data_IF_263345897203
#
_entry.id   IF_263345897203
#
_cell.length_a   1.000
_cell.length_b   1.000
_cell.length_c   1.000
_cell.angle_alpha   90.00
_cell.angle_beta   90.00
_cell.angle_gamma   90.00
#
_symmetry.space_group_name_H-M   'P 1'
#
loop_
_entity.id
_entity.type
_entity.pdbx_description
1 polymer ?
#
# COMPACT_ATOMS: atom_id res chain seq x y z
N UNK A 1 -1.53 -15.82 -18.04
CA UNK A 1 -0.95 -16.05 -16.61
C UNK A 1 -1.91 -14.97 -15.46
N UNK A 2 -2.43 -16.53 -14.34
CA UNK A 2 -2.97 -15.80 -13.13
C UNK A 2 -2.07 -15.32 -12.14
N UNK A 3 -3.20 -14.42 -11.37
CA UNK A 3 -2.99 -13.49 -10.38
C UNK A 3 -1.82 -14.46 -9.67
N UNK A 4 -0.08 -14.10 -8.95
CA UNK A 4 0.04 -14.45 -7.98
C UNK A 4 -0.30 -13.58 -6.58
N UNK A 5 -0.17 -14.96 -6.13
CA UNK A 5 -1.01 -14.32 -4.47
C UNK A 5 -0.12 -15.02 -3.41
N UNK A 6 0.01 -14.27 -2.33
CA UNK A 6 1.05 -14.60 -1.18
C UNK A 6 0.00 -14.61 0.08
N UNK A 7 0.39 -15.53 0.82
CA UNK A 7 0.09 -15.15 2.59
C UNK A 7 1.40 -14.55 3.43
N UNK A 8 1.12 -13.65 3.61
CA UNK A 8 2.23 -12.80 4.44
C UNK A 8 2.03 -12.93 5.87
N UNK A 9 3.12 -12.76 6.70
CA UNK A 9 2.89 -12.43 7.95
C UNK A 9 3.63 -10.97 8.24
N UNK A 10 3.33 -10.64 9.90
CA UNK A 10 4.17 -9.34 10.30
C UNK A 10 5.88 -9.27 9.60
N UNK A 11 6.49 -10.05 9.95
CA UNK A 11 7.57 -9.99 9.22
C UNK A 11 8.56 -9.73 7.47
N UNK A 12 7.33 -10.37 6.85
CA UNK A 12 7.59 -10.20 5.80
C UNK A 12 6.88 -9.37 5.06
N UNK A 13 5.52 -8.82 5.30
CA UNK A 13 4.58 -7.99 4.64
C UNK A 13 4.84 -7.06 4.21
N UNK A 14 6.05 -6.23 4.52
CA UNK A 14 6.76 -5.28 4.33
C UNK A 14 7.21 -5.57 2.68
N UNK A 15 8.20 -6.79 2.37
CA UNK A 15 8.83 -7.09 1.69
C UNK A 15 7.60 -7.31 1.05
N UNK A 16 6.57 -8.29 0.91
CA UNK A 16 5.56 -7.95 -0.06
C UNK A 16 4.88 -7.45 -0.64
N UNK A 17 4.54 -5.84 0.63
CA UNK A 17 3.99 -5.28 -0.70
C UNK A 17 4.97 -4.15 -1.09
N UNK A 18 6.34 -4.39 -0.86
CA UNK A 18 7.31 -3.74 -1.43
C UNK A 18 7.41 -4.32 -2.83
N UNK A 19 7.48 -5.84 -2.86
CA UNK A 19 7.46 -6.23 -3.97
C UNK A 19 6.11 -6.23 -5.34
N UNK A 20 4.95 -6.37 -4.58
CA UNK A 20 3.96 -6.13 -5.50
C UNK A 20 3.72 -4.68 -5.89
N UNK A 21 3.87 -3.54 -5.02
CA UNK A 21 3.12 -2.42 -5.21
C UNK A 21 4.47 -1.24 -5.18
N UNK A 22 5.04 -0.77 -4.62
CA UNK A 22 5.99 0.01 -4.51
C UNK A 22 7.30 0.05 -3.16
N UNK A 23 8.20 0.76 -3.32
CA UNK A 23 8.89 0.71 -2.10
C UNK A 23 8.46 1.76 -1.02
N UNK A 24 8.20 1.27 0.45
CA UNK A 24 8.11 2.24 1.28
C UNK A 24 8.50 2.14 2.82
N UNK A 25 8.90 2.84 3.78
CA UNK A 25 9.44 2.90 4.75
C UNK A 25 7.74 2.11 6.02
N UNK A 26 7.96 1.21 6.51
CA UNK A 26 7.11 1.05 7.56
C UNK A 26 7.04 1.37 8.87
N UNK A 27 6.37 1.76 9.78
CA UNK A 27 6.35 1.95 11.05
C UNK A 27 6.71 0.38 11.95
N UNK A 28 8.09 0.65 12.34
CA UNK A 28 8.52 -0.99 13.13
C UNK A 28 7.14 -1.53 13.74
N UNK A 29 6.60 -0.77 14.90
CA UNK A 29 6.14 -1.05 15.48
C UNK A 29 4.56 -1.57 15.29
N UNK A 30 3.85 -0.72 14.51
CA UNK A 30 2.41 -0.95 13.97
C UNK A 30 2.61 -2.52 12.87
N UNK A 31 3.58 -2.67 12.17
CA UNK A 31 3.71 -3.31 10.97
C UNK A 31 3.76 -4.46 11.78
N UNK A 32 4.23 -4.93 12.71
CA UNK A 32 4.44 -6.50 13.91
C UNK A 32 3.39 -6.78 14.35
N UNK A 33 2.08 -5.85 13.85
CA UNK A 33 0.96 -6.90 13.94
C UNK A 33 -0.05 -6.96 12.82
N UNK A 34 0.49 -6.60 12.14
CA UNK A 34 -0.05 -6.38 10.83
C UNK A 34 -0.05 -8.05 10.30
N UNK A 35 -1.09 -8.52 9.17
CA UNK A 35 -1.44 -10.02 8.69
C UNK A 35 -1.88 -9.57 7.88
N UNK A 36 -2.13 -10.81 6.50
CA UNK A 36 -3.04 -10.57 5.41
C UNK A 36 -2.29 -11.16 4.29
N UNK A 37 -2.74 -10.49 3.02
CA UNK A 37 -2.28 -11.35 1.65
C UNK A 37 -2.18 -10.15 0.53
N UNK A 38 -1.22 -10.44 0.09
CA UNK A 38 -0.87 -9.77 -1.26
C UNK A 38 -1.02 -10.40 -2.52
N UNK A 39 -1.52 -9.92 -3.56
CA UNK A 39 -1.95 -10.72 -4.85
C UNK A 39 -1.08 -9.67 -6.09
N UNK A 40 -0.81 -9.93 -6.56
CA UNK A 40 -0.22 -8.80 -8.00
C UNK A 40 -0.48 -9.70 -9.45
N UNK A 41 -1.06 -9.04 -10.29
CA UNK A 41 -0.78 -9.51 -11.86
C UNK A 41 -0.36 -8.42 -12.52
N UNK A 42 0.12 -8.98 -13.51
CA UNK A 42 0.89 -7.79 -15.09
C UNK A 42 -0.14 -7.89 -16.40
N UNK A 43 -0.52 -6.59 -16.57
CA UNK A 43 -1.47 -7.22 -17.73
C UNK A 43 -1.27 -6.04 -18.31
N UNK A 44 -0.32 -6.35 -19.25
CA UNK A 44 0.57 -5.39 -20.64
C UNK A 44 1.30 -4.30 -19.76
N UNK A 45 1.48 -3.10 -20.17
CA UNK A 45 2.24 -1.81 -19.11
C UNK A 45 1.41 -2.04 -17.96
N UNK A 46 0.60 -2.40 -17.36
CA UNK A 46 -0.18 -2.61 -16.47
C UNK A 46 0.07 -3.59 -15.03
N UNK A 47 0.02 -2.89 -13.92
CA UNK A 47 -0.01 -3.46 -13.01
C UNK A 47 -0.80 -3.73 -11.77
N UNK A 48 -1.40 -4.49 -11.86
CA UNK A 48 -2.39 -4.71 -10.94
C UNK A 48 -2.21 -5.61 -9.26
N UNK A 49 -2.12 -4.74 -8.41
CA UNK A 49 -2.18 -5.44 -6.79
C UNK A 49 -3.07 -5.28 -6.15
N UNK A 50 -3.74 -6.60 -5.03
CA UNK A 50 -4.72 -6.22 -4.06
C UNK A 50 -4.17 -6.92 -2.86
N UNK A 51 -4.62 -6.09 -1.92
CA UNK A 51 -4.20 -6.11 -0.61
C UNK A 51 -5.40 -6.73 0.18
N UNK A 52 -4.93 -7.43 1.12
CA UNK A 52 -6.22 -7.54 2.02
C UNK A 52 -5.58 -7.58 3.61
N UNK A 53 -5.81 -6.84 3.89
CA UNK A 53 -4.92 -6.95 5.76
C UNK A 53 -5.36 -6.57 6.76
N UNK A 54 -5.02 -7.31 7.41
CA UNK A 54 -5.60 -6.88 9.17
C UNK A 54 -4.83 -6.61 9.86
N UNK A 55 -4.89 -4.95 10.25
CA UNK A 55 -4.04 -4.38 11.50
C UNK A 55 -4.64 -4.69 13.05
N UNK A 56 -3.45 -4.52 13.97
CA UNK A 56 -3.73 -4.42 14.96
C UNK A 56 -4.06 -3.24 15.80
N UNK A 57 -4.02 -3.26 17.16
CA UNK A 57 -4.46 -2.46 17.39
C UNK A 57 -4.53 -0.63 17.53
N UNK A 58 -2.43 -0.53 16.82
CA UNK A 58 -2.18 0.66 16.53
C UNK A 58 -2.61 1.27 14.99
N UNK A 59 -3.24 0.07 14.42
CA UNK A 59 -3.37 0.68 12.56
C UNK A 59 -2.29 0.09 11.99
N UNK A 60 -1.68 0.70 10.80
CA UNK A 60 -0.78 0.74 10.11
C UNK A 60 -0.39 1.92 10.05
N UNK A 61 1.22 2.18 9.66
CA UNK A 61 1.88 3.39 9.06
C UNK A 61 2.93 3.36 8.06
N UNK A 62 3.14 4.11 7.01
CA UNK A 62 4.65 3.59 6.03
C UNK A 62 4.42 5.16 5.48
N UNK A 63 5.75 5.12 5.12
CA UNK A 63 5.85 6.79 4.35
C UNK A 63 6.70 6.12 3.16
N UNK A 64 6.68 7.56 2.45
CA UNK A 64 7.77 7.02 1.07
C UNK A 64 8.89 7.91 1.30
N UNK A 65 9.99 7.90 1.20
CA UNK A 65 10.82 8.68 0.94
C UNK A 65 11.81 8.92 0.04
N UNK A 66 12.60 9.88 -0.30
CA UNK A 66 13.63 10.49 -1.21
C UNK A 66 14.08 9.41 -1.57
N UNK A 67 14.64 8.40 -0.77
CA UNK A 67 15.76 7.11 -1.05
C UNK A 67 14.36 5.85 -1.86
N UNK A 68 13.44 5.88 -1.26
CA UNK A 68 12.44 5.10 -2.06
C UNK A 68 11.68 5.80 -3.83
N UNK A 69 11.99 6.76 -4.03
CA UNK A 69 11.63 7.51 -4.72
C UNK A 69 12.75 7.02 -5.74
N UNK A 70 13.56 7.19 -5.38
CA UNK A 70 15.21 6.75 -6.76
C UNK A 70 15.10 5.74 -6.73
N UNK A 71 15.03 4.47 -5.70
CA UNK A 71 15.09 3.40 -6.75
C UNK A 71 13.86 2.55 -7.57
N UNK A 72 12.95 3.76 -7.86
CA UNK A 72 12.23 2.70 -9.12
C UNK A 72 12.83 4.22 -10.37
N UNK A 73 13.41 3.57 -11.24
CA UNK A 73 14.22 4.45 -12.24
C UNK A 73 12.90 4.97 -13.15
N UNK A 74 11.79 4.64 -13.06
CA UNK A 74 9.91 5.29 -14.64
C UNK A 74 9.55 5.79 -12.92
N UNK A 75 8.39 6.39 -13.59
CA UNK A 75 7.65 6.80 -12.66
C UNK A 75 6.21 6.17 -12.72
N UNK A 76 5.35 5.79 -11.93
CA UNK A 76 4.34 5.25 -12.27
C UNK A 76 3.30 6.02 -11.51
N UNK A 77 2.08 6.20 -12.60
CA UNK A 77 0.44 6.82 -12.06
C UNK A 77 0.10 5.27 -11.01
N UNK A 78 -0.41 5.81 -10.25
CA UNK A 78 -1.23 4.89 -8.86
C UNK A 78 -2.64 5.23 -8.80
N UNK A 79 -3.49 3.83 -9.09
CA UNK A 79 -4.76 4.53 -9.00
C UNK A 79 -5.11 2.95 -7.80
N UNK A 80 -5.76 3.87 -6.64
CA UNK A 80 -6.19 3.40 -5.22
C UNK A 80 -7.46 3.45 -5.08
N UNK A 81 -7.77 1.80 -5.01
CA UNK A 81 -9.40 1.77 -4.77
C UNK A 81 -9.68 1.15 -3.07
N UNK A 82 -9.86 1.62 -1.95
CA UNK A 82 -10.49 1.01 -0.95
C UNK A 82 -11.37 0.03 -1.25
N UNK A 83 -11.55 -1.07 -0.68
CA UNK A 83 -12.67 -1.78 -0.77
C UNK A 83 -13.36 -2.52 0.42
N UNK A 84 -12.17 -2.54 1.70
CA UNK A 84 -13.44 -2.75 2.94
C UNK A 84 -12.15 -1.61 3.39
N UNK A 85 -13.30 -0.62 4.26
CA UNK A 85 -12.60 0.83 5.21
C UNK A 85 -11.66 1.63 4.09
N UNK A 86 -11.50 2.86 4.69
CA UNK A 86 -10.50 3.76 4.08
C UNK A 86 -9.21 3.94 4.30
N UNK A 87 -8.48 4.64 3.69
CA UNK A 87 -6.91 4.84 3.83
C UNK A 87 -6.94 6.46 4.07
N UNK A 88 -5.88 6.74 5.25
CA UNK A 88 -6.10 8.32 4.77
C UNK A 88 -4.38 8.73 4.32
N UNK A 89 -4.19 9.59 3.37
CA UNK A 89 -3.02 9.99 2.68
C UNK A 89 -2.58 11.32 3.22
N UNK A 90 -1.50 11.69 3.45
CA UNK A 90 -0.82 12.99 3.74
C UNK A 90 -0.08 13.19 2.63
N UNK A 91 0.27 14.52 1.82
CA UNK A 91 1.42 14.82 0.95
C UNK A 91 1.40 16.00 1.15
N UNK A 92 2.95 16.86 0.67
CA UNK A 92 3.11 18.35 0.47
C UNK A 92 1.68 19.20 0.14
N UNK A 93 0.71 18.56 -0.51
CA UNK A 93 -0.17 19.29 -1.08
C UNK A 93 -1.53 19.55 -0.09
N UNK A 94 -1.48 18.55 1.09
CA UNK A 94 -2.71 17.81 1.84
C UNK A 94 -3.14 16.94 2.10
N UNK A 95 -4.34 16.70 3.06
CA UNK A 95 -4.50 15.24 3.17
C UNK A 95 -5.67 14.93 2.73
N UNK A 96 -5.69 13.47 2.27
CA UNK A 96 -6.34 12.99 1.91
C UNK A 96 -7.12 11.56 2.49
N UNK A 97 -8.53 11.51 2.82
CA UNK A 97 -9.39 10.59 3.47
C UNK A 97 -9.83 9.40 2.02
N UNK A 98 -9.60 8.44 1.41
CA UNK A 98 -10.14 7.87 0.56
C UNK A 98 -10.55 6.70 0.83
N UNK A 99 -12.44 7.05 1.03
CA UNK A 99 -13.34 6.27 1.03
C UNK A 99 -13.84 4.78 0.25
N UNK A 100 -14.00 3.59 1.08
CA UNK A 100 -14.48 2.28 0.02
C UNK A 100 -15.20 2.80 -1.21
N UNK A 101 -14.61 2.16 -2.29
CA UNK A 101 -15.26 2.61 -3.72
C UNK A 101 -15.07 3.82 -4.22
N UNK A 102 -14.06 4.36 -3.80
CA UNK A 102 -13.64 5.90 -4.13
C UNK A 102 -12.05 5.27 -4.75
N UNK A 103 -11.77 5.99 -6.07
CA UNK A 103 -10.71 6.05 -6.35
C UNK A 103 -9.82 7.05 -6.28
N UNK A 104 -8.28 6.55 -5.58
CA UNK A 104 -7.32 7.89 -5.17
C UNK A 104 -6.48 7.82 -6.50
N UNK A 105 -6.11 8.41 -6.72
CA UNK A 105 -4.79 9.12 -8.20
C UNK A 105 -3.67 9.93 -7.13
N UNK A 106 -2.43 9.33 -7.24
CA UNK A 106 -1.07 9.55 -7.26
C UNK A 106 0.43 8.86 -8.04
N UNK A 107 1.37 9.58 -8.07
CA UNK A 107 2.42 9.03 -8.85
C UNK A 107 3.51 8.75 -7.46
N UNK A 108 3.88 7.87 -8.25
CA UNK A 108 5.95 7.24 -7.64
C UNK A 108 6.45 8.43 -7.02
N UNK A 109 6.26 9.38 -7.77
CA UNK A 109 7.37 10.48 -7.41
C UNK A 109 7.25 11.52 -6.23
N UNK A 110 5.79 11.43 -5.91
CA UNK A 110 5.34 11.88 -4.49
C UNK A 110 6.23 11.46 -2.80
N UNK A 111 6.35 11.87 -2.27
CA UNK A 111 6.31 11.88 -1.06
C UNK A 111 4.59 11.95 -0.34
N UNK A 112 4.65 10.52 0.44
CA UNK A 112 3.48 10.24 1.31
C UNK A 112 3.62 9.79 2.12
N UNK A 113 2.57 9.89 2.86
CA UNK A 113 2.50 9.05 4.25
C UNK A 113 1.37 8.28 3.89
N UNK A 114 0.73 6.82 4.47
CA UNK A 114 -0.57 6.39 4.61
C UNK A 114 -0.32 6.16 5.95
N UNK A 115 -1.56 6.12 6.37
CA UNK A 115 -2.38 5.25 7.85
C UNK A 115 -3.62 4.95 7.58
N UNK A 116 -3.59 3.49 7.62
CA UNK A 116 -4.75 2.37 8.18
C UNK A 116 -5.33 2.72 9.83
N UNK A 117 -6.54 2.54 10.05
CA UNK A 117 -7.15 2.50 11.55
C UNK A 117 -6.88 1.06 11.62
N UNK A 118 -7.33 0.59 12.92
CA UNK A 118 -6.61 -1.12 13.56
C UNK A 118 -7.92 -1.55 13.10
N UNK A 119 -8.18 -2.66 12.71
CA UNK A 119 -8.82 -3.68 11.99
C UNK A 119 -8.86 -4.10 10.38
N UNK A 120 -9.47 -4.32 9.53
CA UNK A 120 -9.66 -5.35 7.93
C UNK A 120 -9.43 -3.99 7.49
N UNK A 121 -8.40 -4.16 5.99
CA UNK A 121 -8.51 -3.14 5.28
C UNK A 121 -8.17 -3.99 3.81
N UNK A 122 -8.92 -4.01 3.03
CA UNK A 122 -8.61 -4.14 1.61
C UNK A 122 -9.24 -3.01 0.41
N UNK A 123 -7.88 -3.15 -0.93
CA UNK A 123 -7.89 -2.42 -1.88
C UNK A 123 -7.30 -3.16 -3.11
N UNK A 124 -8.05 -2.56 -4.25
CA UNK A 124 -6.98 -2.90 -5.43
C UNK A 124 -6.18 -1.18 -5.95
#
# INVERSE_FOLDING_TARGET
MGPESQTVYADDLGQAVHSAHLAWQFDPLSTSDVSGQVATRTIGPVRVSWLDLMTGPSGWRGRRTFSDIRSVPEPYLIFCMPICNSIYLTSESGNFDIAEFTCGIWDSTQLLEFELKAGRYEQI
#
